data_IF_648186449794
#
_entry.id   IF_648186449794
#
_cell.length_a   1.000
_cell.length_b   1.000
_cell.length_c   1.000
_cell.angle_alpha   90.00
_cell.angle_beta   90.00
_cell.angle_gamma   90.00
#
_symmetry.space_group_name_H-M   'P 1'
#
loop_
_entity.id
_entity.type
_entity.pdbx_description
1 polymer ?
#
# COMPACT_ATOMS: atom_id res chain seq x y z
N UNK A 1 29.67 10.13 -14.88
CA UNK A 1 28.60 9.66 -14.66
C UNK A 1 27.87 8.27 -15.49
N UNK A 2 27.88 7.50 -15.10
CA UNK A 2 27.32 6.05 -15.78
C UNK A 2 25.76 6.63 -15.98
N UNK A 3 26.19 6.01 -17.43
CA UNK A 3 24.56 5.84 -18.46
C UNK A 3 23.54 5.36 -17.57
N UNK A 4 22.45 5.61 -17.14
CA UNK A 4 21.13 5.48 -16.62
C UNK A 4 20.52 4.55 -17.27
N UNK A 5 19.97 3.64 -16.44
CA UNK A 5 19.64 2.66 -17.34
C UNK A 5 17.98 2.83 -17.38
N UNK A 6 17.38 2.83 -19.00
CA UNK A 6 15.73 3.31 -18.55
C UNK A 6 14.62 2.18 -17.86
N UNK A 7 14.21 2.73 -17.40
CA UNK A 7 12.69 1.97 -16.83
C UNK A 7 12.54 0.86 -17.74
N UNK A 8 12.37 1.03 -19.09
CA UNK A 8 11.85 0.22 -20.26
C UNK A 8 12.74 -1.35 -20.69
N UNK A 9 13.75 -0.70 -19.79
CA UNK A 9 15.05 -2.09 -19.88
C UNK A 9 14.77 -2.78 -18.38
N UNK A 10 13.95 -2.24 -17.73
CA UNK A 10 14.19 -3.15 -16.17
C UNK A 10 12.17 -3.48 -15.65
N UNK A 11 11.70 -4.17 -16.49
CA UNK A 11 10.61 -4.14 -16.51
C UNK A 11 10.13 -4.47 -14.69
N UNK A 12 10.93 -5.03 -14.18
CA UNK A 12 10.47 -5.44 -12.74
C UNK A 12 10.27 -3.66 -12.10
N UNK A 13 11.49 -2.81 -12.08
CA UNK A 13 11.68 -1.73 -11.41
C UNK A 13 10.36 -0.87 -12.33
N UNK A 14 9.90 -1.06 -13.88
CA UNK A 14 8.58 -0.49 -13.89
C UNK A 14 7.55 -1.08 -13.27
N UNK A 15 7.30 -2.37 -13.41
CA UNK A 15 5.93 -2.39 -12.37
C UNK A 15 5.91 -1.48 -10.97
N UNK A 16 7.21 -1.29 -10.22
CA UNK A 16 7.05 -1.07 -8.72
C UNK A 16 7.31 0.64 -9.41
N UNK A 17 7.28 1.31 -10.26
CA UNK A 17 7.48 2.56 -10.46
C UNK A 17 6.26 3.06 -10.95
N UNK A 18 5.51 2.52 -11.53
CA UNK A 18 3.95 2.48 -11.90
C UNK A 18 2.83 2.14 -10.29
N UNK A 19 3.60 1.47 -9.61
CA UNK A 19 2.68 1.13 -8.57
C UNK A 19 2.30 2.20 -7.88
N UNK A 20 3.81 2.53 -7.79
CA UNK A 20 4.23 3.73 -7.21
C UNK A 20 3.56 4.85 -7.12
N UNK A 21 3.26 5.23 -8.60
CA UNK A 21 2.55 6.56 -9.35
C UNK A 21 1.20 5.90 -9.16
N UNK A 22 0.36 5.22 -9.24
CA UNK A 22 -0.78 4.87 -8.94
C UNK A 22 -1.41 5.05 -7.69
N UNK A 23 -0.34 4.38 -6.65
CA UNK A 23 -0.82 4.42 -5.45
C UNK A 23 -1.10 5.58 -4.93
N UNK A 24 -0.05 6.78 -4.69
CA UNK A 24 -0.13 8.31 -4.51
C UNK A 24 -1.36 8.69 -4.60
N UNK A 25 -2.47 8.88 -5.98
CA UNK A 25 -3.51 9.33 -5.87
C UNK A 25 -4.74 8.85 -5.36
N UNK A 26 -4.76 7.31 -4.93
CA UNK A 26 -5.47 6.49 -4.46
C UNK A 26 -5.55 6.85 -3.03
N UNK A 27 -4.09 6.95 -2.37
CA UNK A 27 -4.00 7.17 -0.75
C UNK A 27 -4.54 8.80 -0.24
N UNK A 28 -4.22 9.57 -1.31
CA UNK A 28 -4.81 11.03 -0.90
C UNK A 28 -6.04 11.12 -1.16
N UNK A 29 -6.31 10.42 -2.11
CA UNK A 29 -8.32 10.77 -2.58
C UNK A 29 -9.09 9.57 -1.68
N UNK A 30 -8.44 8.65 -0.66
CA UNK A 30 -9.51 7.68 -0.38
C UNK A 30 -8.72 7.84 1.06
N UNK A 31 -7.64 7.13 1.03
CA UNK A 31 -6.74 6.58 2.69
C UNK A 31 -6.76 8.11 3.75
N UNK A 32 -5.97 9.09 3.25
CA UNK A 32 -5.89 10.37 3.97
C UNK A 32 -6.84 11.27 4.26
N UNK A 33 -8.20 10.92 3.34
CA UNK A 33 -9.38 11.45 4.10
C UNK A 33 -9.70 10.77 5.64
N UNK A 34 -9.35 9.82 6.21
CA UNK A 34 -9.87 9.38 7.14
C UNK A 34 -9.03 10.30 8.15
N UNK A 35 -8.51 11.17 7.99
CA UNK A 35 -7.33 11.63 8.71
C UNK A 35 -7.52 13.35 9.08
N UNK A 36 -8.07 13.83 7.49
CA UNK A 36 -7.85 14.94 7.03
C UNK A 36 -9.14 15.94 7.33
N UNK A 37 -8.82 17.25 8.31
CA UNK A 37 -10.35 17.92 8.46
C UNK A 37 -11.19 18.07 7.16
N UNK A 38 -12.16 17.66 7.64
CA UNK A 38 -12.96 17.94 6.32
C UNK A 38 -12.99 19.30 5.44
N UNK A 39 -12.76 20.34 6.46
CA UNK A 39 -12.97 21.87 6.38
C UNK A 39 -11.78 22.04 5.02
N UNK A 40 -10.37 21.24 5.20
CA UNK A 40 -9.16 21.67 4.14
C UNK A 40 -9.79 21.08 2.85
N UNK A 41 -10.71 20.09 2.29
CA UNK A 41 -10.95 19.25 1.53
C UNK A 41 -11.63 19.78 0.38
N UNK A 42 -12.18 20.27 -0.87
CA UNK A 42 -12.82 20.90 -2.20
C UNK A 42 -14.05 19.47 -1.97
N UNK A 43 -15.23 19.69 -2.10
CA UNK A 43 -16.52 19.52 -2.16
C UNK A 43 -16.51 17.94 -2.79
N UNK A 44 -15.79 18.29 -3.95
CA UNK A 44 -15.57 16.92 -5.22
C UNK A 44 -14.92 15.50 -4.47
N UNK A 45 -13.35 16.46 -3.78
CA UNK A 45 -12.87 15.13 -3.23
C UNK A 45 -13.83 14.25 -1.95
N UNK A 46 -14.67 15.35 -1.08
CA UNK A 46 -15.11 14.80 -0.13
C UNK A 46 -16.08 13.72 -0.25
N UNK A 47 -16.99 13.71 -1.74
CA UNK A 47 -17.64 13.03 -2.55
C UNK A 47 -16.74 11.62 -2.47
N UNK A 48 -15.72 11.48 -2.88
CA UNK A 48 -15.13 10.32 -3.41
C UNK A 48 -15.11 8.49 -2.17
N UNK A 49 -14.67 9.22 -0.93
CA UNK A 49 -15.18 7.52 -0.52
C UNK A 49 -16.23 7.49 -0.10
N UNK A 50 -17.31 7.68 0.13
CA UNK A 50 -18.75 7.74 0.23
C UNK A 50 -19.03 7.15 -1.18
N UNK A 51 -18.79 7.49 -2.42
CA UNK A 51 -18.78 6.69 -3.52
C UNK A 51 -18.48 5.51 -3.62
N UNK A 52 -16.88 5.41 -3.09
CA UNK A 52 -16.15 4.48 -3.27
C UNK A 52 -16.87 3.10 -2.45
N UNK A 53 -17.11 3.82 -1.15
CA UNK A 53 -17.77 2.61 -0.38
C UNK A 53 -19.07 2.15 -0.30
N UNK A 54 -20.11 2.60 -1.23
CA UNK A 54 -21.41 2.86 -1.94
C UNK A 54 -21.39 1.88 -3.00
N UNK A 55 -20.03 1.86 -3.83
CA UNK A 55 -19.88 0.62 -5.01
C UNK A 55 -19.56 -0.41 -4.09
N UNK A 56 -18.45 -0.59 -3.74
CA UNK A 56 -17.57 -1.28 -2.77
C UNK A 56 -18.07 -2.40 -1.69
N UNK A 57 -18.85 -1.58 -1.11
CA UNK A 57 -19.02 -2.07 0.46
C UNK A 57 -17.54 -2.29 1.22
N UNK A 58 -16.57 -1.46 1.05
CA UNK A 58 -15.60 -1.70 1.92
C UNK A 58 -15.94 -1.52 2.98
N UNK A 59 -15.55 -2.52 3.96
CA UNK A 59 -15.89 -2.38 5.74
C UNK A 59 -14.98 -2.05 6.24
N UNK A 60 -13.70 -1.59 5.59
CA UNK A 60 -12.29 -0.90 6.33
C UNK A 60 -12.88 0.49 6.25
N UNK A 61 -12.49 0.84 5.02
CA UNK A 61 -12.84 2.71 4.52
C UNK A 61 -14.01 2.88 5.14
N UNK A 62 -14.93 2.21 4.86
CA UNK A 62 -16.37 2.71 5.39
C UNK A 62 -16.34 2.79 7.07
N UNK A 63 -16.05 2.15 7.32
CA UNK A 63 -15.99 2.15 9.42
C UNK A 63 -14.61 3.37 9.51
N UNK A 64 -13.62 3.24 9.02
CA UNK A 64 -12.69 4.30 9.27
C UNK A 64 -13.41 5.66 9.06
N UNK A 65 -14.04 6.04 8.12
CA UNK A 65 -14.71 7.07 7.47
C UNK A 65 -16.17 7.38 8.59
N UNK A 66 -16.08 6.26 9.54
CA UNK A 66 -17.63 6.74 9.83
C UNK A 66 -19.00 6.51 9.17
N UNK A 67 -19.01 6.22 7.85
CA UNK A 67 -20.15 5.42 6.75
C UNK A 67 -20.79 4.41 7.41
N UNK A 68 -19.85 3.28 7.97
CA UNK A 68 -20.36 2.05 8.20
C UNK A 68 -20.25 1.91 9.67
N UNK A 69 -21.23 2.63 10.59
CA UNK A 69 -21.26 2.47 12.36
C UNK A 69 -20.39 2.79 12.87
N UNK A 70 -20.01 2.39 14.09
CA UNK A 70 -19.08 3.02 15.02
C UNK A 70 -17.37 2.69 14.76
N UNK A 71 -16.59 3.64 14.41
CA UNK A 71 -15.67 3.65 13.81
C UNK A 71 -14.52 3.20 14.73
N UNK A 72 -14.73 3.05 16.19
CA UNK A 72 -13.94 3.00 17.64
C UNK A 72 -13.23 1.44 17.27
N UNK A 73 -13.77 0.91 16.75
CA UNK A 73 -13.11 -0.54 16.86
C UNK A 73 -12.30 -1.23 15.75
N UNK A 74 -11.86 0.00 14.72
CA UNK A 74 -10.94 0.10 14.00
C UNK A 74 -9.53 0.92 14.02
N UNK A 75 -9.39 0.91 15.24
CA UNK A 75 -7.92 1.81 15.81
C UNK A 75 -6.67 1.61 15.02
N UNK A 76 -6.57 -0.09 15.18
CA UNK A 76 -5.28 -0.64 14.59
C UNK A 76 -5.43 -0.39 13.12
N UNK A 77 -6.65 0.03 11.95
CA UNK A 77 -6.88 0.29 10.70
C UNK A 77 -6.43 1.73 10.66
N UNK A 78 -6.83 2.47 11.34
CA UNK A 78 -6.79 4.34 11.69
C UNK A 78 -5.24 4.15 11.91
N UNK A 79 -4.53 3.27 12.74
CA UNK A 79 -3.31 3.57 12.74
C UNK A 79 -2.14 3.24 11.30
N UNK A 80 -2.38 2.22 10.77
CA UNK A 80 -2.58 1.89 9.65
C UNK A 80 -2.57 3.35 8.41
N UNK A 81 -3.71 4.27 8.57
CA UNK A 81 -3.58 4.94 7.22
C UNK A 81 -3.05 5.87 7.84
N UNK A 82 -2.66 6.28 9.20
CA UNK A 82 -1.64 7.32 9.59
C UNK A 82 0.10 7.03 9.13
N UNK A 83 -0.05 5.25 9.80
CA UNK A 83 1.71 4.67 8.82
C UNK A 83 1.90 5.34 7.23
N UNK A 84 0.64 4.78 6.31
CA UNK A 84 0.77 5.14 5.49
C UNK A 84 0.92 6.46 4.67
N UNK A 85 -0.34 7.39 5.16
CA UNK A 85 0.40 9.00 5.14
C UNK A 85 1.84 9.48 5.68
N UNK A 86 2.33 9.18 7.01
CA UNK A 86 3.28 9.49 7.56
C UNK A 86 5.13 8.97 6.68
N UNK A 87 4.71 7.87 6.22
CA UNK A 87 5.61 6.68 5.99
C UNK A 87 5.75 6.33 4.43
N UNK A 88 4.44 5.63 4.30
CA UNK A 88 4.58 5.03 3.07
C UNK A 88 4.35 6.16 1.80
N UNK A 89 3.21 7.21 2.01
CA UNK A 89 3.22 8.38 0.96
C UNK A 89 4.56 8.81 0.52
N UNK A 90 4.98 9.45 1.66
CA UNK A 90 6.98 9.84 1.19
C UNK A 90 7.75 8.90 0.59
N UNK A 91 7.40 7.71 0.86
CA UNK A 91 8.10 6.42 0.17
C UNK A 91 7.75 6.41 -1.02
N UNK A 92 6.58 6.18 -1.54
CA UNK A 92 5.73 6.29 -2.92
C UNK A 92 6.52 7.59 -3.98
N UNK A 93 6.96 8.52 -3.43
CA UNK A 93 7.80 9.45 -4.16
C UNK A 93 9.20 9.14 -4.37
N UNK A 94 9.79 8.90 -3.04
CA UNK A 94 11.01 8.60 -2.86
C UNK A 94 11.35 7.80 -3.52
N UNK A 95 10.48 6.57 -3.76
CA UNK A 95 11.07 5.05 -4.58
C UNK A 95 10.51 4.92 -5.74
N UNK A 96 9.19 5.54 -6.47
CA UNK A 96 9.37 6.30 -7.90
C UNK A 96 10.68 7.09 -8.42
N UNK A 97 11.08 8.08 -7.33
CA UNK A 97 12.16 8.79 -8.15
C UNK A 97 13.37 7.96 -8.21
N UNK A 98 13.66 7.27 -7.31
CA UNK A 98 15.01 6.00 -6.68
C UNK A 98 15.00 5.31 -8.25
N UNK A 99 13.46 4.75 -8.36
CA UNK A 99 13.71 3.48 -9.45
C UNK A 99 13.72 4.54 -10.65
N UNK A 100 13.20 5.56 -10.95
CA UNK A 100 13.58 6.40 -12.38
C UNK A 100 14.89 6.49 -12.29
N UNK A 101 15.34 7.31 -11.25
CA UNK A 101 17.56 7.54 -11.63
C UNK A 101 18.01 6.42 -11.32
N UNK A 102 17.88 4.96 -11.36
CA UNK A 102 18.45 3.76 -10.84
C UNK A 102 19.35 3.75 -10.00
N UNK A 103 19.17 4.02 -8.75
CA UNK A 103 20.28 4.32 -7.53
C UNK A 103 19.77 3.44 -7.31
N UNK A 104 21.02 2.55 -6.13
CA UNK A 104 20.53 1.73 -5.81
C UNK A 104 20.68 1.85 -4.22
N UNK A 105 20.88 3.02 -3.70
CA UNK A 105 20.48 3.61 -2.35
C UNK A 105 19.00 3.76 -2.26
N UNK A 106 18.27 3.60 -2.87
CA UNK A 106 17.09 3.54 -2.50
C UNK A 106 16.47 2.43 -1.83
N UNK A 107 17.29 1.12 -2.20
CA UNK A 107 16.57 0.05 -2.13
C UNK A 107 16.47 -0.84 -0.41
N UNK A 108 17.39 -0.42 1.09
CA UNK A 108 16.80 -0.35 2.10
C UNK A 108 15.39 0.05 2.13
N UNK A 109 15.38 1.50 1.85
CA UNK A 109 13.73 1.96 2.14
C UNK A 109 12.80 1.24 1.43
N UNK A 110 12.85 0.43 0.16
CA UNK A 110 12.05 -0.31 -0.37
C UNK A 110 11.40 -1.16 0.46
N UNK A 111 13.06 -2.17 0.99
CA UNK A 111 12.75 -3.35 1.98
C UNK A 111 11.64 -2.93 2.92
N UNK A 112 12.07 -1.81 3.66
CA UNK A 112 11.46 -1.19 4.68
C UNK A 112 9.81 -1.19 4.86
N UNK A 113 9.55 -0.51 3.35
CA UNK A 113 8.60 -0.25 2.79
C UNK A 113 7.73 -1.26 2.68
N UNK A 114 8.11 -2.20 1.47
CA UNK A 114 7.68 -3.29 1.39
C UNK A 114 7.16 -4.42 2.12
N UNK A 115 7.92 -4.51 2.89
CA UNK A 115 7.83 -5.53 4.44
C UNK A 115 6.24 -4.44 4.94
N UNK A 116 6.59 -3.45 5.59
CA UNK A 116 5.54 -2.78 6.11
C UNK A 116 4.06 -2.79 5.48
N UNK A 117 4.52 -2.59 3.94
CA UNK A 117 2.87 -2.64 3.76
C UNK A 117 2.35 -4.10 3.11
N UNK A 118 3.18 -4.79 2.73
CA UNK A 118 2.65 -6.32 2.92
C UNK A 118 1.84 -6.34 4.25
N UNK A 119 2.52 -6.31 5.54
CA UNK A 119 1.66 -6.23 6.46
C UNK A 119 0.49 -5.65 6.92
N UNK A 120 0.47 -4.73 6.92
CA UNK A 120 -1.18 -4.02 7.01
C UNK A 120 -1.60 -4.05 5.83
N UNK A 121 -1.32 -4.91 4.65
CA UNK A 121 -2.50 -5.40 3.72
C UNK A 121 -2.49 -6.38 3.53
N UNK A 122 -2.22 -7.41 4.55
CA UNK A 122 -2.30 -8.70 4.67
C UNK A 122 -3.19 -8.75 5.72
N UNK A 123 -3.31 -7.91 6.94
CA UNK A 123 -4.77 -7.67 7.79
C UNK A 123 -5.80 -7.14 7.34
N UNK A 124 -5.34 -6.55 6.04
CA UNK A 124 -6.73 -6.19 5.39
C UNK A 124 -7.32 -6.38 4.63
N UNK A 125 -6.81 -7.53 3.91
CA UNK A 125 -7.40 -8.93 3.22
C UNK A 125 -8.04 -9.88 4.07
N UNK A 126 -7.43 -10.38 5.40
CA UNK A 126 -7.60 -11.46 6.11
C UNK A 126 -9.80 -10.82 6.71
N UNK A 127 -9.02 -9.43 6.81
CA UNK A 127 -10.69 -8.77 7.62
C UNK A 127 -11.77 -8.81 5.90
N UNK A 128 -11.37 -8.47 4.81
CA UNK A 128 -12.07 -8.94 3.44
C UNK A 128 -12.92 -10.39 3.72
N UNK A 129 -11.61 -11.31 3.53
CA UNK A 129 -12.20 -12.19 4.09
C UNK A 129 -13.10 -13.13 4.87
N UNK A 130 -12.73 -12.24 6.12
CA UNK A 130 -13.78 -12.65 7.73
C UNK A 130 -14.98 -12.00 7.56
N UNK A 131 -15.39 -11.09 6.86
CA UNK A 131 -16.51 -10.20 6.54
C UNK A 131 -17.52 -10.82 6.10
N UNK A 132 -18.66 -11.15 6.68
CA UNK A 132 -19.96 -11.98 6.27
C UNK A 132 -20.33 -12.08 5.08
N UNK A 133 -21.03 -12.48 4.11
CA UNK A 133 -21.85 -12.55 3.10
C UNK A 133 -23.09 -12.26 2.97
N UNK A 134 -23.57 -10.73 2.63
CA UNK A 134 -25.01 -10.18 2.48
C UNK A 134 -25.89 -11.55 2.45
N UNK A 135 -26.92 -11.51 3.04
CA UNK A 135 -27.97 -12.56 3.57
C UNK A 135 -29.21 -11.87 4.54
N UNK A 136 -30.01 -12.29 4.29
CA UNK A 136 -31.36 -12.03 5.00
C UNK A 136 -31.18 -11.92 6.42
N UNK A 137 -30.26 -12.90 6.99
CA UNK A 137 -30.01 -12.85 8.37
C UNK A 137 -28.82 -11.86 8.93
N UNK A 138 -27.89 -11.76 8.17
CA UNK A 138 -27.04 -10.15 8.63
C UNK A 138 -27.69 -8.92 8.27
N UNK A 139 -28.56 -8.75 7.16
CA UNK A 139 -29.56 -7.61 7.23
C UNK A 139 -30.40 -7.36 8.76
N UNK A 140 -31.32 -8.55 9.14
CA UNK A 140 -32.28 -8.50 9.97
C UNK A 140 -31.04 -7.96 11.61
N UNK A 141 -30.14 -8.38 11.60
CA UNK A 141 -29.17 -8.32 12.71
C UNK A 141 -28.41 -7.01 12.63
N UNK A 142 -27.97 -6.43 11.45
CA UNK A 142 -27.53 -5.00 11.26
C UNK A 142 -26.01 -5.11 11.30
N UNK A 143 -25.56 -6.26 10.72
CA UNK A 143 -23.95 -6.46 10.66
C UNK A 143 -23.73 -6.11 9.61
N UNK A 144 -22.70 -5.68 9.63
CA UNK A 144 -21.83 -5.03 8.32
C UNK A 144 -21.40 -6.34 7.46
N UNK A 145 -21.98 -6.62 6.21
CA UNK A 145 -21.64 -7.62 5.27
C UNK A 145 -21.43 -7.21 4.04
N UNK A 146 -20.85 -8.13 3.12
CA UNK A 146 -20.28 -7.55 1.97
C UNK A 146 -21.31 -8.66 0.36
N UNK A 147 -21.34 -8.44 -0.89
CA UNK A 147 -21.92 -9.46 -1.51
C UNK A 147 -20.45 -10.00 -1.79
N UNK A 148 -20.99 -11.10 -2.74
CA UNK A 148 -20.02 -11.78 -3.56
C UNK A 148 -19.29 -10.87 -4.09
N UNK A 149 -19.76 -10.11 -5.15
CA UNK A 149 -19.17 -9.23 -6.07
C UNK A 149 -18.06 -7.85 -5.43
N UNK A 150 -18.97 -7.86 -4.39
CA UNK A 150 -18.43 -6.58 -3.87
C UNK A 150 -17.10 -7.20 -2.95
N UNK A 151 -17.09 -8.18 -2.44
CA UNK A 151 -16.14 -9.22 -2.36
C UNK A 151 -14.82 -9.75 -3.08
N UNK A 152 -15.61 -9.35 -4.24
CA UNK A 152 -14.62 -10.12 -5.37
C UNK A 152 -13.39 -8.68 -5.79
N UNK A 153 -14.29 -7.83 -6.01
CA UNK A 153 -14.56 -6.18 -6.29
C UNK A 153 -12.93 -6.06 -5.40
N UNK A 154 -13.14 -6.38 -4.03
CA UNK A 154 -12.40 -5.47 -3.07
C UNK A 154 -11.26 -6.34 -2.88
N UNK A 155 -10.91 -7.83 -3.40
CA UNK A 155 -9.93 -9.02 -3.35
C UNK A 155 -9.16 -8.29 -4.61
N UNK A 156 -9.54 -8.21 -5.65
CA UNK A 156 -8.93 -7.78 -6.89
C UNK A 156 -8.32 -6.67 -6.46
N UNK A 157 -9.00 -5.39 -5.55
CA UNK A 157 -7.89 -4.12 -5.21
C UNK A 157 -6.81 -4.74 -4.59
N UNK A 158 -6.86 -5.31 -3.43
CA UNK A 158 -6.23 -5.56 -1.70
C UNK A 158 -5.39 -6.62 -2.21
N UNK A 159 -5.71 -7.65 -3.22
CA UNK A 159 -4.70 -8.46 -3.33
C UNK A 159 -3.33 -7.98 -3.85
N UNK A 160 -3.20 -7.44 -5.27
CA UNK A 160 -2.39 -6.68 -6.27
C UNK A 160 -1.07 -5.82 -5.29
N UNK A 161 -1.73 -5.05 -4.14
CA UNK A 161 -1.72 -3.75 -3.32
C UNK A 161 -0.42 -4.95 -1.79
N UNK A 162 -1.47 -6.35 -2.09
CA UNK A 162 -0.28 -7.24 -0.53
C UNK A 162 1.03 -7.58 -1.65
N UNK A 163 0.77 -8.40 -3.01
CA UNK A 163 1.73 -9.17 -3.88
C UNK A 163 2.94 -7.97 -4.50
N UNK A 164 2.31 -7.16 -4.72
CA UNK A 164 3.61 -6.23 -5.75
C UNK A 164 4.44 -5.35 -3.92
N UNK A 165 3.90 -5.21 -2.87
CA UNK A 165 4.98 -4.72 -2.20
C UNK A 165 5.59 -6.15 -0.81
N UNK A 166 5.69 -7.52 -1.35
CA UNK A 166 6.08 -8.84 -0.90
C UNK A 166 7.00 -8.58 -2.10
N UNK A 167 6.95 -8.41 -2.92
CA UNK A 167 7.65 -8.73 -4.59
C UNK A 167 8.56 -7.53 -3.97
N UNK A 168 8.09 -6.52 -3.35
CA UNK A 168 9.51 -5.14 -3.84
C UNK A 168 10.20 -5.97 -2.17
N UNK A 169 9.91 -6.36 -1.52
CA UNK A 169 10.82 -6.16 -0.32
C UNK A 169 11.57 -7.42 -0.43
N UNK A 170 11.23 -8.98 -1.45
CA UNK A 170 12.29 -9.80 -1.51
C UNK A 170 12.79 -9.31 -2.02
N UNK A 171 12.80 -8.65 -3.63
CA UNK A 171 13.94 -8.40 -4.42
C UNK A 171 14.70 -7.07 -4.42
N UNK A 172 14.35 -5.94 -3.07
CA UNK A 172 15.50 -5.21 -2.62
C UNK A 172 16.38 -6.19 -1.63
N UNK A 173 15.55 -6.68 -1.14
CA UNK A 173 16.21 -7.15 0.27
C UNK A 173 17.43 -8.34 -1.05
N UNK A 174 16.97 -9.27 -1.87
CA UNK A 174 18.19 -9.61 -2.72
C UNK A 174 19.15 -8.82 -3.19
N UNK A 175 18.45 -8.00 -3.93
CA UNK A 175 19.93 -6.49 -4.38
C UNK A 175 20.46 -6.43 -3.51
N UNK A 176 20.08 -5.73 -2.04
CA UNK A 176 21.33 -4.98 -0.82
C UNK A 176 21.92 -6.52 -0.47
N UNK A 177 21.59 -7.88 -0.44
CA UNK A 177 22.75 -9.12 -0.08
C UNK A 177 23.48 -8.96 -1.01
N UNK A 178 23.27 -8.85 -2.20
CA UNK A 178 24.43 -9.05 -3.30
C UNK A 178 25.68 -7.84 -3.03
N UNK A 179 25.21 -6.32 -3.43
CA UNK A 179 25.57 -5.71 -2.78
C UNK A 179 26.32 -5.65 -1.83
N UNK A 180 25.77 -5.88 -0.54
CA UNK A 180 26.72 -6.18 0.66
C UNK A 180 27.33 -7.28 0.67
N UNK A 181 27.22 -8.15 -0.04
CA UNK A 181 28.34 -9.29 -0.04
C UNK A 181 29.64 -8.81 -1.27
N UNK A 182 29.59 -8.24 -1.89
CA UNK A 182 30.55 -7.66 -3.08
C UNK A 182 31.24 -6.66 -2.15
N UNK A 183 30.64 -6.05 -1.29
CA UNK A 183 31.58 -5.05 -0.10
C UNK A 183 32.29 -5.23 0.81
N UNK A 184 31.94 -6.70 1.28
CA UNK A 184 32.53 -7.68 2.29
C UNK A 184 33.58 -7.79 1.76
N UNK A 185 33.39 -8.51 0.33
CA UNK A 185 34.85 -9.43 -0.38
C UNK A 185 35.34 -8.26 -0.78
N UNK A 186 35.02 -6.56 -1.13
CA UNK A 186 35.70 -5.77 -1.30
C UNK A 186 37.06 -5.38 -0.54
N UNK A 187 36.43 -5.43 0.85
CA UNK A 187 36.96 -5.61 2.51
C UNK A 187 38.02 -5.85 2.88
N UNK A 188 37.49 -7.63 2.19
CA UNK A 188 38.77 -8.74 2.34
C UNK A 188 39.89 -8.22 1.22
N UNK A 189 40.48 -8.21 0.31
CA UNK A 189 40.88 -7.88 -0.64
C UNK A 189 41.50 -6.66 -0.59
N UNK A 190 41.26 -5.46 0.31
CA UNK A 190 41.86 -4.67 0.71
C UNK A 190 42.92 -4.63 2.22
N UNK A 191 42.47 -6.01 2.66
CA UNK A 191 43.47 -6.40 4.01
C UNK A 191 44.74 -7.04 3.41
N UNK A 192 44.51 -7.74 2.78
CA UNK A 192 45.78 -8.59 1.87
C UNK A 192 46.65 -7.81 1.08
N UNK A 193 47.01 -6.61 0.73
CA UNK A 193 47.56 -5.97 0.14
C UNK A 193 47.95 -4.86 1.27
#
# INVERSE_FOLDING_TARGET
>A
MAVRRPLTSRPIDLIYFIFFLVHIPATLLIDCQAIWPKQFLPKLVQAIPPLYVSMSGDPLIGRAMGILGNGSELAWFKSFIYLEALFQLPVFVLGARGLWRDTPGIYSLLVLYGASTCTTTLACVATIMGTPTTSAATIAQMVISITFEQRVLLLCSYVPFFIIPLCIAVDMALRLQKLASAGIRALESSKER
#
